data_IF_257723369229
#
_entry.id   IF_257723369229
#
_cell.length_a   1.000
_cell.length_b   1.000
_cell.length_c   1.000
_cell.angle_alpha   90.00
_cell.angle_beta   90.00
_cell.angle_gamma   90.00
#
_symmetry.space_group_name_H-M   'P 1'
#
loop_
_entity.id
_entity.type
_entity.pdbx_description
1 polymer ?
#
# COMPACT_ATOMS: atom_id res chain seq x y z
N UNK A 1 -8.68 13.47 -1.93
CA UNK A 1 -8.99 15.14 -2.66
C UNK A 1 -10.59 14.68 -3.24
N UNK A 2 -11.30 15.99 -2.95
CA UNK A 2 -12.69 16.38 -3.31
C UNK A 2 -12.90 16.81 -4.15
N UNK A 3 -13.31 16.77 -5.15
CA UNK A 3 -13.77 17.68 -6.90
C UNK A 3 -15.23 16.89 -7.31
N UNK A 4 -16.36 17.09 -7.11
CA UNK A 4 -17.34 17.45 -7.84
C UNK A 4 -18.32 18.91 -6.78
N UNK A 5 -18.56 19.64 -7.36
CA UNK A 5 -19.25 20.72 -6.95
C UNK A 5 -20.10 21.80 -8.00
N UNK A 6 -20.74 21.56 -8.93
CA UNK A 6 -21.64 22.42 -9.85
C UNK A 6 -22.53 21.59 -10.13
N UNK A 7 -23.92 21.67 -9.89
CA UNK A 7 -25.58 21.01 -10.38
C UNK A 7 -25.73 22.38 -11.36
N UNK A 8 -25.49 22.04 -12.67
CA UNK A 8 -25.99 23.14 -13.60
C UNK A 8 -27.63 22.84 -13.86
N UNK A 9 -28.61 23.46 -13.49
CA UNK A 9 -30.04 23.16 -13.72
C UNK A 9 -30.39 23.95 -15.05
N UNK A 10 -29.90 23.46 -16.35
CA UNK A 10 -31.11 23.77 -17.55
C UNK A 10 -31.29 22.62 -18.69
N UNK A 11 -32.61 22.71 -18.59
CA UNK A 11 -33.12 21.24 -18.96
C UNK A 11 -34.13 22.00 -20.58
N UNK A 12 -33.67 20.75 -21.47
CA UNK A 12 -34.21 20.93 -22.59
C UNK A 12 -34.75 19.53 -23.08
N UNK A 13 -35.75 18.95 -23.47
CA UNK A 13 -36.49 17.66 -23.04
C UNK A 13 -36.44 16.73 -24.42
N UNK A 14 -35.12 15.88 -24.27
CA UNK A 14 -35.04 14.78 -25.32
C UNK A 14 -35.88 13.92 -25.52
N UNK A 15 -36.76 13.09 -26.27
CA UNK A 15 -37.43 12.05 -26.60
C UNK A 15 -37.58 10.75 -25.89
N UNK A 16 -38.27 10.23 -24.85
CA UNK A 16 -38.18 8.84 -24.46
C UNK A 16 -38.19 7.82 -25.77
N UNK A 17 -37.11 6.85 -25.77
CA UNK A 17 -37.74 5.91 -26.47
C UNK A 17 -38.34 4.86 -25.25
N UNK A 18 -39.33 4.20 -26.17
CA UNK A 18 -40.26 3.31 -25.13
C UNK A 18 -39.03 1.70 -25.23
N UNK A 19 -39.41 1.30 -23.73
CA UNK A 19 -38.66 0.18 -23.52
C UNK A 19 -38.74 -1.05 -24.79
N UNK A 20 -37.89 -1.63 -25.06
CA UNK A 20 -37.93 -2.72 -25.56
C UNK A 20 -39.40 -3.79 -24.70
N UNK A 21 -39.67 -5.03 -25.84
CA UNK A 21 -40.40 -5.92 -24.25
C UNK A 21 -39.36 -6.55 -23.79
N UNK A 22 -40.39 -6.85 -21.97
CA UNK A 22 -39.56 -8.13 -21.23
C UNK A 22 -38.89 -9.70 -22.21
N UNK A 23 -38.01 -10.11 -21.63
CA UNK A 23 -38.42 -11.64 -21.79
C UNK A 23 -39.51 -12.32 -21.73
N UNK A 24 -40.03 -13.82 -22.26
CA UNK A 24 -40.97 -13.96 -22.23
C UNK A 24 -40.50 -14.88 -20.79
N UNK A 25 -41.14 -15.24 -19.70
CA UNK A 25 -41.66 -15.72 -18.39
C UNK A 25 -41.51 -17.61 -19.07
N UNK A 26 -40.71 -17.83 -18.18
CA UNK A 26 -40.62 -19.68 -18.63
C UNK A 26 -41.51 -20.87 -18.38
N UNK A 27 -42.19 -21.54 -19.61
CA UNK A 27 -43.18 -22.21 -20.09
C UNK A 27 -43.42 -22.98 -18.80
N UNK A 28 -44.56 -23.34 -18.46
CA UNK A 28 -45.21 -23.92 -17.04
C UNK A 28 -44.61 -25.70 -17.49
N UNK A 29 -44.84 -25.96 -16.36
CA UNK A 29 -44.74 -27.55 -16.14
C UNK A 29 -45.79 -28.27 -16.54
N UNK A 30 -45.76 -29.02 -17.08
CA UNK A 30 -47.12 -29.81 -17.50
C UNK A 30 -47.53 -30.78 -17.25
N UNK A 31 -49.29 -31.14 -16.98
CA UNK A 31 -50.22 -31.87 -16.71
C UNK A 31 -50.19 -33.19 -17.35
N UNK A 32 -50.69 -34.03 -16.77
CA UNK A 32 -51.25 -35.79 -17.41
C UNK A 32 -52.61 -35.10 -17.43
N UNK A 33 -53.55 -36.09 -18.11
CA UNK A 33 -53.34 -37.22 -18.89
C UNK A 33 -54.56 -36.62 -19.98
N UNK A 34 -55.28 -37.07 -20.92
CA UNK A 34 -55.94 -38.36 -20.25
C UNK A 34 -56.23 -38.94 -21.89
N UNK A 35 -56.11 -40.72 -21.79
CA UNK A 35 -56.55 -41.05 -23.39
C UNK A 35 -56.75 -41.55 -24.43
N UNK A 36 -56.42 -42.41 -25.05
CA UNK A 36 -56.26 -42.98 -26.20
C UNK A 36 -57.50 -42.96 -27.33
N UNK A 37 -57.24 -42.54 -28.35
CA UNK A 37 -57.69 -42.55 -29.84
C UNK A 37 -56.86 -42.85 -30.81
N UNK A 38 -57.27 -44.08 -31.92
CA UNK A 38 -55.94 -43.90 -32.93
C UNK A 38 -57.42 -43.44 -34.62
N UNK A 39 -56.55 -43.91 -35.64
CA UNK A 39 -55.74 -44.14 -36.06
C UNK A 39 -55.19 -43.65 -37.79
N UNK A 40 -53.44 -43.44 -37.67
CA UNK A 40 -53.46 -43.63 -39.18
C UNK A 40 -51.44 -43.15 -39.08
N UNK A 41 -51.05 -44.42 -39.44
CA UNK A 41 -49.77 -44.48 -39.96
C UNK A 41 -49.02 -43.47 -41.04
N UNK A 42 -48.28 -42.40 -41.09
CA UNK A 42 -47.66 -41.76 -42.35
C UNK A 42 -46.48 -42.49 -42.17
N UNK A 43 -46.09 -42.93 -43.39
CA UNK A 43 -44.21 -43.43 -43.65
C UNK A 43 -43.27 -42.14 -44.32
N UNK A 44 -43.11 -41.19 -43.22
CA UNK A 44 -42.11 -40.38 -43.54
C UNK A 44 -41.60 -40.99 -41.86
N UNK A 45 -39.80 -40.30 -41.74
CA UNK A 45 -39.11 -40.42 -40.55
C UNK A 45 -39.05 -39.13 -40.28
N UNK A 46 -38.87 -38.64 -38.99
CA UNK A 46 -38.92 -37.04 -38.88
C UNK A 46 -37.79 -36.96 -39.25
N UNK A 47 -37.89 -35.48 -39.69
CA UNK A 47 -36.63 -34.75 -39.84
C UNK A 47 -35.89 -35.03 -38.61
N UNK A 48 -34.21 -34.65 -38.70
CA UNK A 48 -33.63 -34.59 -37.59
C UNK A 48 -33.38 -32.84 -37.07
N UNK A 49 -34.34 -33.59 -36.01
CA UNK A 49 -34.46 -31.67 -35.38
C UNK A 49 -32.97 -31.91 -33.99
N UNK A 50 -32.30 -31.30 -34.46
CA UNK A 50 -31.12 -30.91 -34.14
C UNK A 50 -31.21 -30.04 -33.14
N UNK A 51 -30.86 -30.20 -31.95
CA UNK A 51 -31.05 -29.42 -30.60
C UNK A 51 -30.33 -27.81 -31.38
N UNK A 52 -30.87 -26.47 -30.81
CA UNK A 52 -30.93 -25.79 -31.61
C UNK A 52 -29.25 -25.55 -30.48
N UNK A 53 -28.06 -25.03 -31.10
CA UNK A 53 -26.87 -24.73 -30.26
C UNK A 53 -26.95 -23.56 -29.22
N UNK A 54 -26.99 -24.62 -28.35
CA UNK A 54 -26.95 -23.13 -26.86
C UNK A 54 -26.10 -22.37 -27.28
N UNK A 55 -26.57 -20.99 -27.20
CA UNK A 55 -25.36 -19.78 -27.72
C UNK A 55 -24.79 -19.11 -26.44
N UNK A 56 -25.31 -19.98 -25.31
CA UNK A 56 -23.70 -19.80 -23.98
C UNK A 56 -22.78 -20.34 -23.78
N UNK A 57 -22.98 -21.87 -24.67
CA UNK A 57 -21.96 -22.76 -24.35
C UNK A 57 -20.82 -22.46 -25.86
N UNK A 58 -21.07 -20.94 -26.47
CA UNK A 58 -19.90 -20.58 -27.09
C UNK A 58 -18.61 -19.92 -26.58
N UNK A 59 -19.29 -19.33 -25.19
CA UNK A 59 -18.74 -18.14 -24.29
C UNK A 59 -17.65 -18.84 -23.86
N UNK A 60 -17.88 -20.26 -23.45
CA UNK A 60 -17.40 -21.30 -22.51
C UNK A 60 -15.86 -22.27 -23.42
N UNK A 61 -16.61 -21.89 -24.60
CA UNK A 61 -15.52 -22.55 -25.95
C UNK A 61 -14.38 -20.88 -26.29
N UNK A 62 -14.44 -20.36 -26.18
CA UNK A 62 -13.79 -19.12 -26.32
C UNK A 62 -12.34 -18.65 -25.13
N UNK A 63 -11.27 -19.18 -25.46
CA UNK A 63 -10.21 -18.78 -24.66
C UNK A 63 -9.22 -17.22 -25.44
N UNK A 64 -9.70 -16.30 -24.30
CA UNK A 64 -9.06 -15.03 -24.05
C UNK A 64 -7.45 -14.76 -24.10
N UNK A 65 -6.51 -14.50 -24.64
CA UNK A 65 -5.77 -14.01 -24.56
C UNK A 65 -5.33 -13.26 -23.33
N UNK A 66 -4.34 -13.66 -22.08
CA UNK A 66 -3.98 -12.72 -21.11
C UNK A 66 -3.21 -11.58 -21.76
N UNK A 67 -4.07 -10.38 -21.09
CA UNK A 67 -3.57 -8.80 -21.00
C UNK A 67 -2.68 -8.32 -19.93
N UNK A 68 -1.67 -7.26 -20.34
CA UNK A 68 -1.16 -7.16 -19.02
C UNK A 68 -2.28 -6.09 -18.17
N UNK A 69 -1.76 -6.54 -16.70
CA UNK A 69 -2.39 -5.70 -16.09
C UNK A 69 -2.24 -4.23 -16.49
N UNK A 70 -3.41 -3.33 -16.17
CA UNK A 70 -2.75 -2.01 -17.15
C UNK A 70 -2.75 -0.57 -15.93
N UNK A 71 -1.23 -0.69 -15.39
CA UNK A 71 -1.34 0.83 -15.06
C UNK A 71 -0.65 1.64 -15.90
N UNK A 72 -1.16 2.83 -16.17
CA UNK A 72 0.09 3.94 -17.54
C UNK A 72 -0.44 3.43 -18.98
N UNK A 73 -1.39 2.53 -19.46
CA UNK A 73 -1.29 2.28 -20.61
C UNK A 73 -1.99 3.78 -22.20
N UNK A 74 -0.84 4.97 -21.41
CA UNK A 74 -0.96 6.06 -22.22
C UNK A 74 -1.60 6.04 -23.53
N UNK A 75 -3.27 6.89 -23.59
CA UNK A 75 -4.38 6.53 -24.44
C UNK A 75 -3.72 7.01 -25.84
N UNK A 76 -2.89 8.14 -25.64
CA UNK A 76 -1.90 8.48 -26.73
C UNK A 76 -0.19 8.18 -26.95
N UNK A 77 -0.01 6.74 -26.77
CA UNK A 77 1.23 6.33 -26.70
C UNK A 77 1.29 5.69 -28.44
N UNK A 78 2.49 5.63 -28.82
CA UNK A 78 3.05 4.95 -30.00
C UNK A 78 2.96 3.61 -30.21
N UNK A 79 2.45 2.99 -30.35
CA UNK A 79 2.25 0.94 -29.97
C UNK A 79 3.47 0.30 -30.72
N UNK A 80 4.05 1.35 -32.31
CA UNK A 80 4.63 0.62 -33.14
C UNK A 80 6.22 0.96 -32.45
N UNK A 81 6.39 1.82 -31.55
CA UNK A 81 7.59 2.17 -30.86
C UNK A 81 7.31 1.70 -29.49
N UNK A 82 6.22 1.37 -28.40
CA UNK A 82 6.05 0.55 -27.53
C UNK A 82 6.39 -0.94 -28.04
N UNK A 83 5.90 -1.49 -29.31
CA UNK A 83 6.48 -3.41 -29.35
C UNK A 83 8.12 -3.00 -29.97
N UNK A 84 8.05 -2.13 -30.22
CA UNK A 84 9.98 -2.12 -30.62
C UNK A 84 10.58 -1.90 -29.56
N UNK A 85 10.32 -0.71 -28.52
CA UNK A 85 11.16 -0.98 -27.44
C UNK A 85 11.02 -2.23 -26.17
N UNK A 86 9.60 -2.41 -26.18
CA UNK A 86 9.62 -4.02 -25.58
C UNK A 86 10.60 -4.74 -26.08
N UNK A 87 10.22 -5.12 -27.60
CA UNK A 87 11.47 -6.51 -28.04
C UNK A 87 13.01 -6.17 -27.60
N UNK A 88 13.52 -4.65 -27.75
CA UNK A 88 14.59 -4.58 -27.72
C UNK A 88 15.08 -4.76 -25.77
N UNK A 89 14.42 -4.11 -25.19
CA UNK A 89 14.62 -4.56 -23.72
C UNK A 89 14.55 -5.62 -23.63
N UNK A 90 13.35 -6.76 -24.01
CA UNK A 90 13.28 -8.30 -24.15
C UNK A 90 14.43 -8.95 -24.20
N UNK A 91 14.96 -8.52 -25.55
CA UNK A 91 16.50 -9.14 -26.19
C UNK A 91 17.53 -8.64 -25.69
N UNK A 92 17.49 -7.79 -24.49
CA UNK A 92 18.79 -7.20 -23.61
C UNK A 92 18.70 -7.78 -22.21
N UNK A 93 17.54 -8.26 -21.39
CA UNK A 93 17.79 -9.02 -20.40
C UNK A 93 17.60 -10.94 -21.16
N UNK A 94 17.43 -10.96 -22.33
CA UNK A 94 17.55 -12.23 -22.32
C UNK A 94 19.04 -12.77 -22.55
N UNK A 95 19.68 -11.88 -23.22
CA UNK A 95 21.37 -11.40 -23.30
C UNK A 95 21.82 -11.14 -22.09
N UNK A 96 21.60 -11.07 -20.70
CA UNK A 96 21.91 -10.32 -20.04
C UNK A 96 22.03 -11.62 -18.91
N UNK A 97 21.09 -12.74 -18.99
CA UNK A 97 21.04 -13.41 -17.82
C UNK A 97 21.19 -15.13 -19.01
N UNK A 98 21.38 -14.83 -20.11
CA UNK A 98 21.68 -16.22 -21.32
C UNK A 98 20.30 -17.04 -21.52
N UNK A 99 19.39 -16.47 -21.34
CA UNK A 99 18.34 -17.05 -21.41
C UNK A 99 17.48 -17.84 -22.32
N UNK A 100 16.48 -18.30 -22.71
CA UNK A 100 16.13 -19.39 -24.34
C UNK A 100 14.67 -18.65 -24.56
N UNK A 101 14.16 -17.72 -24.74
CA UNK A 101 12.91 -17.25 -24.53
C UNK A 101 12.48 -17.78 -25.72
N UNK A 102 10.98 -17.92 -25.52
CA UNK A 102 9.67 -18.20 -26.67
C UNK A 102 9.98 -17.19 -27.65
N UNK A 103 9.95 -17.42 -28.78
CA UNK A 103 9.33 -16.94 -29.76
C UNK A 103 7.74 -15.85 -29.63
N UNK A 104 6.93 -15.13 -29.22
CA UNK A 104 6.24 -14.25 -29.32
C UNK A 104 5.61 -13.83 -30.61
N UNK A 105 6.84 -13.73 -31.59
CA UNK A 105 6.46 -12.81 -32.96
C UNK A 105 5.16 -12.79 -33.42
N UNK A 106 4.53 -14.23 -33.91
CA UNK A 106 3.32 -14.53 -34.04
C UNK A 106 2.49 -14.09 -33.15
N UNK A 107 1.99 -13.27 -32.28
CA UNK A 107 1.17 -13.05 -31.52
C UNK A 107 0.78 -11.43 -31.34
N UNK A 108 0.00 -11.29 -31.59
CA UNK A 108 -0.73 -9.52 -32.08
C UNK A 108 -0.70 -9.04 -30.66
N UNK A 109 -0.19 -7.83 -30.94
CA UNK A 109 0.51 -6.44 -30.00
C UNK A 109 -1.35 -6.34 -29.38
N UNK A 110 -1.15 -6.01 -27.94
CA UNK A 110 -0.03 -5.99 -26.67
C UNK A 110 -0.35 -7.66 -26.49
N UNK A 111 -0.96 -8.63 -26.87
CA UNK A 111 -0.89 -10.07 -26.06
C UNK A 111 0.40 -10.77 -26.28
N UNK A 112 1.42 -10.25 -26.86
CA UNK A 112 2.58 -10.69 -27.08
C UNK A 112 3.54 -10.66 -25.81
N UNK A 113 3.41 -9.33 -25.46
CA UNK A 113 4.02 -8.61 -24.17
C UNK A 113 3.79 -9.23 -22.83
N UNK A 114 2.28 -9.80 -23.15
CA UNK A 114 1.39 -11.26 -21.21
C UNK A 114 2.61 -12.38 -21.80
N UNK A 115 2.32 -13.16 -22.98
CA UNK A 115 2.91 -14.19 -23.07
C UNK A 115 4.44 -14.21 -22.72
N UNK A 116 5.22 -13.21 -23.35
CA UNK A 116 6.73 -12.94 -23.48
C UNK A 116 7.17 -12.45 -21.84
N UNK A 117 6.27 -12.03 -21.20
CA UNK A 117 6.58 -11.54 -19.68
C UNK A 117 6.71 -12.63 -18.84
N UNK A 118 5.25 -13.64 -19.40
CA UNK A 118 5.45 -15.16 -18.22
C UNK A 118 6.48 -15.86 -18.96
N UNK A 119 6.64 -15.93 -19.83
CA UNK A 119 8.12 -17.01 -20.04
C UNK A 119 9.26 -16.33 -19.56
N UNK A 120 9.75 -15.26 -19.67
CA UNK A 120 10.80 -14.50 -18.94
C UNK A 120 10.77 -14.36 -17.46
N UNK A 121 9.76 -14.39 -16.55
CA UNK A 121 9.33 -14.70 -15.28
C UNK A 121 9.77 -16.15 -15.09
N UNK A 122 9.22 -16.78 -15.84
CA UNK A 122 9.75 -18.67 -15.39
C UNK A 122 10.84 -18.83 -15.77
N UNK A 123 11.20 -18.55 -17.04
CA UNK A 123 13.13 -18.67 -17.26
C UNK A 123 14.21 -17.68 -15.95
N UNK A 124 13.52 -16.58 -15.67
CA UNK A 124 14.68 -15.70 -14.68
C UNK A 124 14.48 -16.69 -13.01
N UNK A 125 13.39 -17.13 -12.60
CA UNK A 125 13.17 -18.04 -11.39
C UNK A 125 13.88 -19.01 -11.48
N UNK A 126 14.34 -19.47 -12.89
CA UNK A 126 15.13 -20.98 -13.00
C UNK A 126 16.83 -20.67 -13.05
N UNK A 127 16.87 -19.48 -13.50
CA UNK A 127 18.47 -18.46 -13.97
C UNK A 127 19.52 -18.41 -12.86
N UNK A 128 18.31 -17.84 -11.35
CA UNK A 128 18.81 -16.77 -10.69
C UNK A 128 18.09 -17.31 -9.45
N UNK A 129 18.93 -17.45 -8.21
CA UNK A 129 18.71 -18.12 -6.73
C UNK A 129 17.78 -16.35 -6.31
N UNK A 130 18.64 -15.45 -6.13
CA UNK A 130 18.34 -14.22 -5.39
C UNK A 130 17.00 -13.35 -6.41
N UNK A 131 16.00 -14.29 -7.45
CA UNK A 131 15.21 -13.56 -8.16
C UNK A 131 14.29 -12.42 -7.66
N UNK A 132 14.93 -10.84 -7.79
CA UNK A 132 13.75 -9.75 -7.23
C UNK A 132 13.19 -9.81 -8.99
N UNK A 133 11.70 -9.20 -8.45
CA UNK A 133 10.93 -8.84 -9.62
C UNK A 133 11.00 -8.29 -10.96
N UNK A 134 11.11 -8.65 -11.85
CA UNK A 134 11.02 -7.89 -13.15
C UNK A 134 9.64 -7.04 -13.59
N UNK A 135 9.72 -6.03 -13.85
CA UNK A 135 8.63 -5.14 -14.06
C UNK A 135 8.99 -4.13 -15.56
N UNK A 136 8.01 -4.16 -16.33
CA UNK A 136 7.84 -3.21 -17.95
C UNK A 136 7.25 -2.11 -17.35
N UNK A 137 8.29 -0.88 -17.70
CA UNK A 137 8.17 -0.14 -17.32
C UNK A 137 7.94 1.21 -18.65
N UNK A 138 6.81 2.04 -18.46
CA UNK A 138 6.71 2.72 -19.99
C UNK A 138 6.86 4.40 -18.56
N UNK A 139 7.99 5.08 -19.18
CA UNK A 139 8.82 6.14 -18.64
C UNK A 139 9.49 7.31 -19.98
N UNK A 140 8.85 8.75 -19.99
CA UNK A 140 9.23 9.40 -21.21
C UNK A 140 9.10 9.25 -22.37
N UNK A 141 7.76 8.22 -22.88
CA UNK A 141 7.62 7.39 -24.16
C UNK A 141 8.80 6.64 -24.66
N UNK A 142 9.13 6.23 -23.47
CA UNK A 142 9.90 4.38 -24.07
C UNK A 142 9.83 3.67 -23.06
N UNK A 143 9.77 2.15 -23.51
CA UNK A 143 8.96 1.25 -22.91
C UNK A 143 10.50 0.06 -22.39
N UNK A 144 10.60 0.09 -21.58
CA UNK A 144 12.22 -1.02 -20.88
C UNK A 144 11.90 -1.67 -19.48
N UNK A 145 11.93 -3.03 -19.23
CA UNK A 145 12.19 -3.56 -18.22
C UNK A 145 13.35 -2.99 -17.06
N UNK A 146 13.22 -3.16 -15.70
CA UNK A 146 13.44 -2.86 -14.92
C UNK A 146 13.89 -4.03 -13.99
N UNK A 147 14.42 -3.87 -12.98
CA UNK A 147 14.35 -4.55 -11.52
C UNK A 147 13.93 -3.57 -10.27
N UNK A 148 13.41 -4.62 -9.70
CA UNK A 148 12.92 -3.95 -8.33
C UNK A 148 14.55 -3.90 -7.13
N UNK A 149 13.97 -2.98 -6.73
CA UNK A 149 15.19 -2.95 -5.49
C UNK A 149 14.43 -1.66 -4.38
N UNK A 150 14.61 -2.00 -3.29
CA UNK A 150 14.06 -1.74 -1.75
C UNK A 150 15.05 -1.06 -1.04
N UNK A 151 14.91 -0.32 -0.86
CA UNK A 151 15.04 0.12 0.79
C UNK A 151 14.97 -0.38 1.50
N UNK A 152 16.22 -1.07 2.28
CA UNK A 152 16.07 -1.75 3.67
C UNK A 152 16.05 -1.50 4.87
N UNK A 153 14.27 -1.94 5.38
CA UNK A 153 13.89 -0.85 6.95
C UNK A 153 14.54 -1.86 7.76
N UNK A 154 15.19 -3.29 7.75
CA UNK A 154 15.78 -4.22 9.21
C UNK A 154 13.84 -4.34 9.41
N UNK A 155 14.21 -5.43 10.13
CA UNK A 155 13.40 -6.08 10.82
C UNK A 155 12.77 -5.01 12.38
N UNK A 156 12.42 -3.78 12.39
CA UNK A 156 12.84 -2.86 12.99
C UNK A 156 11.24 -2.09 13.19
N UNK A 157 10.33 -2.03 14.44
CA UNK A 157 9.37 -1.47 14.67
C UNK A 157 9.92 -0.19 15.11
N UNK A 158 9.46 0.96 14.07
CA UNK A 158 9.65 2.57 14.33
C UNK A 158 8.52 3.27 15.19
N UNK A 159 8.35 2.68 16.54
CA UNK A 159 6.93 2.84 17.11
C UNK A 159 7.39 4.09 18.02
N UNK A 160 6.68 5.53 17.71
CA UNK A 160 7.09 6.63 18.27
C UNK A 160 6.49 6.84 19.52
N UNK A 161 6.86 7.05 21.01
CA UNK A 161 5.63 7.43 22.19
C UNK A 161 5.60 9.08 22.09
N UNK A 162 4.47 8.97 22.77
CA UNK A 162 4.06 10.21 22.88
C UNK A 162 4.00 10.77 24.15
N UNK A 163 3.75 9.41 25.43
CA UNK A 163 4.06 9.91 27.19
C UNK A 163 5.12 10.61 27.69
N UNK A 164 6.31 10.04 27.11
CA UNK A 164 7.56 10.98 27.43
C UNK A 164 7.59 12.23 26.73
N UNK A 165 6.90 12.72 25.96
CA UNK A 165 6.69 13.84 25.25
C UNK A 165 5.88 14.80 25.88
N UNK A 166 4.91 13.89 26.77
CA UNK A 166 3.49 14.93 27.38
C UNK A 166 4.67 14.62 28.95
N UNK A 167 5.25 14.15 29.87
CA UNK A 167 5.86 14.39 30.52
C UNK A 167 7.05 15.29 31.00
N UNK A 168 7.83 15.56 29.61
CA UNK A 168 8.84 16.91 29.32
C UNK A 168 7.45 18.36 28.92
N UNK A 169 6.66 17.93 28.26
CA UNK A 169 5.41 19.16 28.08
C UNK A 169 5.01 19.78 29.57
N UNK A 170 4.89 18.43 30.83
CA UNK A 170 4.75 19.37 32.05
C UNK A 170 5.73 19.39 33.33
N UNK A 171 7.07 19.57 32.48
CA UNK A 171 8.40 20.22 33.40
C UNK A 171 8.31 21.69 32.68
N UNK A 172 8.71 22.37 33.65
CA UNK A 172 9.47 23.48 33.37
C UNK A 172 10.92 23.48 33.25
N UNK A 173 11.83 22.50 33.64
CA UNK A 173 12.86 22.60 33.44
C UNK A 173 13.26 22.26 32.12
N UNK A 174 12.03 21.68 31.43
CA UNK A 174 12.27 21.16 29.23
C UNK A 174 11.48 21.57 28.87
N UNK A 175 10.81 22.82 29.34
CA UNK A 175 9.75 23.71 28.36
C UNK A 175 10.34 23.79 26.91
N UNK A 176 11.49 24.24 26.92
CA UNK A 176 12.08 24.81 25.22
C UNK A 176 12.30 23.52 24.77
N UNK A 177 12.53 22.46 24.94
CA UNK A 177 12.70 21.19 24.29
C UNK A 177 11.66 20.58 23.64
N UNK A 178 10.42 20.44 24.85
CA UNK A 178 9.38 20.13 24.74
C UNK A 178 8.67 20.91 23.68
N UNK A 179 8.75 22.04 23.61
CA UNK A 179 7.85 22.99 22.24
C UNK A 179 8.83 22.75 21.08
N UNK A 180 9.85 22.40 21.20
CA UNK A 180 10.54 21.91 19.97
C UNK A 180 10.29 20.77 19.62
N UNK A 181 10.16 19.20 20.70
CA UNK A 181 9.99 18.30 19.92
C UNK A 181 8.24 18.03 19.59
N UNK A 182 7.34 19.31 20.19
CA UNK A 182 6.38 19.15 19.80
C UNK A 182 5.88 19.88 18.41
N UNK A 183 6.89 20.70 17.56
CA UNK A 183 7.29 21.11 15.81
C UNK A 183 7.49 19.50 15.58
N UNK A 184 8.61 18.74 15.82
CA UNK A 184 9.33 17.65 15.28
C UNK A 184 7.43 16.61 14.93
N UNK A 185 7.18 16.02 16.28
CA UNK A 185 5.77 15.49 15.99
C UNK A 185 4.42 15.85 15.29
N UNK A 186 4.28 17.35 15.03
CA UNK A 186 3.58 17.64 14.14
C UNK A 186 4.01 17.65 12.81
N UNK A 187 5.28 17.49 12.56
CA UNK A 187 5.98 17.56 11.19
C UNK A 187 5.68 16.09 10.71
N UNK A 188 5.94 14.94 11.83
CA UNK A 188 5.76 13.64 11.30
C UNK A 188 4.20 12.88 10.96
N UNK A 189 3.56 13.81 11.96
CA UNK A 189 1.91 13.68 12.20
C UNK A 189 1.34 14.18 10.80
N UNK A 190 1.30 15.19 10.63
CA UNK A 190 0.62 16.70 9.60
C UNK A 190 1.66 16.59 8.35
N UNK A 191 2.60 15.99 8.11
CA UNK A 191 2.95 16.04 6.64
C UNK A 191 4.22 14.83 6.28
N UNK A 192 4.60 13.93 7.03
CA UNK A 192 5.15 12.75 7.08
C UNK A 192 3.63 11.80 6.89
N UNK A 193 2.77 11.84 7.57
CA UNK A 193 1.49 10.95 7.47
C UNK A 193 1.92 9.66 8.21
N UNK A 194 2.79 9.83 9.37
CA UNK A 194 2.70 8.49 9.84
C UNK A 194 1.12 8.53 11.32
N UNK A 195 0.67 7.19 10.74
CA UNK A 195 -0.46 6.91 11.62
C UNK A 195 -0.34 6.93 13.40
N UNK A 196 -1.60 6.99 13.86
CA UNK A 196 -1.53 7.39 15.37
C UNK A 196 -2.42 6.16 15.70
N UNK A 197 -1.68 4.92 17.01
CA UNK A 197 -2.79 4.16 17.73
C UNK A 197 -4.08 4.63 18.45
N UNK A 198 -4.68 5.84 18.04
CA UNK A 198 -5.92 6.40 19.04
C UNK A 198 -6.33 6.60 17.85
N UNK A 199 -6.69 5.64 16.57
CA UNK A 199 -7.49 6.23 15.46
C UNK A 199 -7.69 4.77 15.01
N UNK A 200 -9.05 5.03 14.66
CA UNK A 200 -9.98 3.81 14.55
C UNK A 200 -9.63 3.15 13.12
N UNK A 201 -8.95 3.04 12.50
CA UNK A 201 -8.25 2.72 11.22
C UNK A 201 -6.87 2.26 10.80
N UNK A 202 -6.06 2.34 12.29
CA UNK A 202 -4.63 2.05 12.21
C UNK A 202 -4.35 0.69 12.87
N UNK A 203 -3.28 0.21 12.37
CA UNK A 203 -3.29 -1.31 12.98
C UNK A 203 -2.78 -1.56 14.58
N UNK A 204 -1.97 -0.66 15.07
CA UNK A 204 -1.72 -0.38 16.32
C UNK A 204 -3.28 0.13 17.50
N UNK A 205 -3.85 0.58 16.69
CA UNK A 205 -5.22 0.74 17.24
C UNK A 205 -5.66 -0.49 17.76
N UNK A 206 -6.37 -0.95 16.81
CA UNK A 206 -6.92 -2.86 16.64
C UNK A 206 -5.61 -3.47 17.88
N UNK A 207 -4.07 -3.06 18.02
CA UNK A 207 -3.71 -4.16 18.55
C UNK A 207 -3.89 -3.78 20.28
N UNK A 208 -3.88 -2.04 20.63
CA UNK A 208 -4.44 -1.91 21.77
C UNK A 208 -5.81 -2.26 22.14
N UNK A 209 -6.83 -2.27 21.09
CA UNK A 209 -7.90 -2.89 21.67
C UNK A 209 -8.17 -4.18 22.01
N UNK A 210 -7.51 -5.31 21.46
CA UNK A 210 -6.50 -6.65 21.41
C UNK A 210 -6.52 -7.02 23.01
N UNK A 211 -5.55 -5.82 23.73
CA UNK A 211 -5.34 -5.70 24.61
C UNK A 211 -6.13 -5.42 25.64
N UNK A 212 -6.93 -4.44 25.76
CA UNK A 212 -8.64 -4.08 25.94
C UNK A 212 -8.85 -5.34 26.61
N UNK A 213 -9.45 -6.00 25.64
CA UNK A 213 -10.38 -7.21 25.60
C UNK A 213 -9.66 -8.25 26.74
N UNK A 214 -8.59 -8.60 26.25
CA UNK A 214 -7.70 -9.56 27.55
C UNK A 214 -7.67 -8.94 28.56
N UNK A 215 -7.50 -7.38 28.68
CA UNK A 215 -7.19 -6.69 30.02
C UNK A 215 -8.61 -7.30 31.36
N UNK A 216 -9.44 -7.20 30.45
CA UNK A 216 -11.55 -6.90 30.66
C UNK A 216 -11.37 -8.81 30.85
N UNK A 217 -11.16 -9.52 30.20
CA UNK A 217 -11.46 -10.85 30.31
C UNK A 217 -10.33 -12.16 30.94
N UNK A 218 -9.34 -11.99 31.08
CA UNK A 218 -8.58 -12.37 32.00
C UNK A 218 -8.05 -11.76 33.63
N UNK A 219 -8.24 -10.58 33.55
CA UNK A 219 -8.16 -9.69 34.57
C UNK A 219 -6.89 -9.48 35.27
N UNK A 220 -6.50 -8.40 34.32
CA UNK A 220 -5.23 -7.68 34.46
C UNK A 220 -4.91 -6.74 36.05
N UNK A 221 -3.27 -6.69 36.17
CA UNK A 221 -3.30 -5.92 37.59
C UNK A 221 -3.12 -4.71 37.33
N UNK A 222 -3.72 -3.89 38.72
CA UNK A 222 -3.76 -2.59 38.72
C UNK A 222 -2.49 -1.66 37.74
N UNK A 223 -1.48 -1.85 37.71
CA UNK A 223 -0.45 -1.04 37.05
C UNK A 223 -0.76 -1.30 35.41
N UNK A 224 -0.77 -2.15 34.90
CA UNK A 224 -1.19 -2.44 33.46
C UNK A 224 -2.54 -1.86 33.72
N UNK A 225 -3.63 -1.85 34.23
CA UNK A 225 -4.67 -1.22 34.09
C UNK A 225 -4.52 0.74 33.81
N UNK A 226 -3.65 0.91 35.11
CA UNK A 226 -3.33 2.56 35.26
C UNK A 226 -2.40 3.05 33.89
N UNK A 227 -1.28 1.68 33.04
CA UNK A 227 -0.89 2.24 32.11
C UNK A 227 -1.50 2.56 30.71
N UNK A 228 -2.79 1.44 30.82
CA UNK A 228 -3.63 1.58 29.92
C UNK A 228 -4.50 2.70 29.90
N UNK A 229 -5.29 3.15 31.00
CA UNK A 229 -5.81 4.00 30.94
C UNK A 229 -5.24 5.62 30.78
N UNK A 230 -3.95 5.58 31.40
CA UNK A 230 -2.63 7.20 30.95
C UNK A 230 -2.42 6.65 28.86
N UNK A 231 -2.28 5.69 28.56
CA UNK A 231 -2.16 5.24 27.30
C UNK A 231 -3.42 5.59 26.44
N UNK A 232 -4.50 6.00 26.89
CA UNK A 232 -5.26 6.50 26.34
C UNK A 232 -5.78 8.24 26.70
N UNK A 233 -5.92 8.11 28.00
CA UNK A 233 -5.56 9.67 28.26
C UNK A 233 -4.69 10.54 27.86
N UNK A 234 -3.45 10.32 27.90
CA UNK A 234 -2.66 11.07 27.38
C UNK A 234 -2.03 10.94 25.43
N UNK A 235 -2.52 9.90 25.00
CA UNK A 235 -3.01 9.75 23.81
C UNK A 235 -3.85 10.51 22.94
N UNK A 236 -4.90 10.60 23.64
CA UNK A 236 -5.96 11.42 22.96
C UNK A 236 -6.08 12.73 23.58
N UNK A 237 -4.91 13.35 24.19
CA UNK A 237 -4.86 14.67 24.73
C UNK A 237 -3.31 15.35 24.23
N UNK A 238 -2.54 14.24 23.72
CA UNK A 238 -0.91 15.01 22.91
C UNK A 238 -1.62 14.91 21.49
N UNK A 239 -2.35 14.06 21.13
CA UNK A 239 -2.60 14.38 19.47
C UNK A 239 -3.47 15.65 19.18
N UNK A 240 -4.21 16.02 20.09
CA UNK A 240 -5.09 17.47 19.80
C UNK A 240 -3.90 18.27 19.62
N UNK A 241 -3.02 18.26 20.52
CA UNK A 241 -2.04 19.70 20.45
C UNK A 241 -0.70 19.86 19.17
N UNK A 242 -0.12 18.02 18.66
CA UNK A 242 0.60 17.78 17.81
C UNK A 242 -0.28 18.37 16.16
N UNK A 243 -1.57 18.13 16.56
CA UNK A 243 -2.67 18.09 15.21
C UNK A 243 -2.84 19.68 14.70
N UNK A 244 -2.22 20.82 15.95
CA UNK A 244 -2.60 21.97 15.78
C UNK A 244 -1.86 22.47 14.47
N UNK A 245 -2.03 23.22 13.31
CA UNK A 245 -1.13 23.62 12.29
C UNK A 245 0.03 24.72 13.39
N UNK A 246 -0.43 25.19 14.37
CA UNK A 246 0.23 26.41 15.06
C UNK A 246 1.62 25.98 15.24
N UNK A 247 1.81 24.32 15.58
CA UNK A 247 3.04 23.68 15.87
C UNK A 247 3.85 23.70 15.11
N UNK A 248 3.79 23.43 13.95
CA UNK A 248 4.28 23.24 12.79
C UNK A 248 4.40 24.82 12.28
N UNK A 249 4.24 25.21 12.11
CA UNK A 249 4.23 26.61 11.74
C UNK A 249 5.43 27.18 12.39
N UNK A 250 5.41 27.02 13.79
CA UNK A 250 6.11 28.02 15.06
C UNK A 250 7.61 27.03 14.34
N UNK A 251 7.42 25.80 14.47
CA UNK A 251 9.35 24.65 13.91
C UNK A 251 10.34 25.87 13.48
N UNK A 252 10.38 26.85 12.43
CA UNK A 252 11.14 27.78 12.25
C UNK A 252 11.44 28.95 12.78
N UNK A 253 10.59 29.18 14.15
CA UNK A 253 10.94 30.39 14.69
C UNK A 253 11.85 29.16 16.19
N UNK A 254 10.82 28.39 16.85
CA UNK A 254 11.66 27.36 18.09
C UNK A 254 12.88 26.93 17.51
N UNK A 255 13.25 26.52 16.35
CA UNK A 255 14.56 26.05 16.20
C UNK A 255 15.38 27.24 16.04
N UNK A 256 15.06 28.52 15.89
CA UNK A 256 16.04 30.00 15.65
C UNK A 256 15.98 30.13 17.04
N UNK A 257 15.11 29.90 18.16
CA UNK A 257 15.20 30.91 19.62
C UNK A 257 15.70 29.78 20.31
N UNK A 258 15.65 28.17 20.15
CA UNK A 258 16.08 27.52 21.27
C UNK A 258 18.03 27.49 21.18
N UNK A 259 18.16 27.35 22.72
CA UNK A 259 19.44 27.24 23.43
C UNK A 259 19.43 26.22 24.35
N UNK A 260 20.37 25.09 23.59
CA UNK A 260 20.10 23.93 24.37
C UNK A 260 22.03 24.14 25.56
N UNK A 261 20.92 23.73 26.79
CA UNK A 261 21.70 23.90 28.16
C UNK A 261 22.34 22.39 28.14
N UNK A 262 21.76 21.67 28.61
CA UNK A 262 21.81 19.69 28.70
C UNK A 262 21.85 19.06 27.45
N UNK A 263 22.28 17.95 28.05
CA UNK A 263 23.08 16.70 27.01
C UNK A 263 21.58 16.40 26.38
N UNK A 264 20.76 16.51 27.25
CA UNK A 264 19.34 15.90 26.63
C UNK A 264 18.72 17.10 25.36
N UNK A 265 18.73 18.63 25.88
CA UNK A 265 18.32 19.85 24.58
C UNK A 265 19.43 19.42 23.23
N UNK A 266 20.90 19.25 22.88
CA UNK A 266 22.14 18.90 22.57
C UNK A 266 21.05 17.79 21.48
N UNK A 267 20.79 17.05 22.17
CA UNK A 267 20.15 15.94 21.39
C UNK A 267 18.43 16.04 20.63
N UNK A 268 18.01 16.82 21.64
CA UNK A 268 16.59 17.39 20.62
C UNK A 268 17.24 18.36 19.90
N UNK A 269 17.90 19.55 19.78
CA UNK A 269 17.93 20.34 19.06
C UNK A 269 18.87 19.73 17.30
N UNK A 270 19.52 18.60 17.90
CA UNK A 270 19.96 17.80 16.60
C UNK A 270 19.06 17.08 16.00
N UNK A 271 18.12 16.50 16.75
CA UNK A 271 16.73 15.43 15.89
C UNK A 271 16.12 16.42 15.28
N UNK A 272 15.80 17.75 15.98
CA UNK A 272 14.66 18.58 15.15
C UNK A 272 15.73 19.37 13.98
N UNK A 273 17.03 19.64 14.06
CA UNK A 273 17.39 19.85 12.86
C UNK A 273 18.08 18.78 11.81
N UNK A 274 17.86 17.35 11.98
CA UNK A 274 17.44 16.57 11.08
C UNK A 274 16.02 16.66 10.52
N UNK A 275 14.86 16.85 11.00
CA UNK A 275 13.45 16.64 10.93
C UNK A 275 13.38 18.06 9.76
N UNK A 276 14.39 18.93 10.47
CA UNK A 276 13.67 20.48 9.55
C UNK A 276 14.59 20.34 8.25
N UNK A 277 15.44 20.16 8.47
CA UNK A 277 16.22 19.65 6.57
C UNK A 277 15.36 18.68 6.26
N UNK A 278 14.71 17.75 6.20
CA UNK A 278 13.61 16.98 5.64
C UNK A 278 12.86 18.06 5.21
N UNK A 279 12.25 18.15 6.16
CA UNK A 279 10.86 19.40 5.79
C UNK A 279 11.40 20.44 5.07
N UNK A 280 12.26 21.11 4.54
CA UNK A 280 12.56 22.20 4.17
C UNK A 280 13.10 21.52 2.44
N UNK A 281 13.47 20.47 2.17
CA UNK A 281 14.20 19.42 1.20
C UNK A 281 12.80 19.29 0.40
N UNK A 282 12.11 18.53 1.34
CA UNK A 282 10.71 17.15 0.96
C UNK A 282 9.26 18.12 1.83
N UNK A 283 8.76 19.54 1.75
CA UNK A 283 7.99 20.09 2.57
C UNK A 283 6.45 19.51 2.58
N UNK A 284 6.26 18.86 1.53
CA UNK A 284 4.76 18.02 1.41
C UNK A 284 4.56 16.74 0.93
N UNK A 285 6.23 16.04 1.28
CA UNK A 285 6.09 14.40 1.19
C UNK A 285 5.60 13.44 2.39
N UNK A 286 5.27 12.44 2.32
CA UNK A 286 4.53 11.43 2.89
C UNK A 286 5.21 10.55 3.16
N UNK A 287 5.56 9.55 4.39
CA UNK A 287 6.31 8.51 3.83
C UNK A 287 6.07 7.51 3.64
N UNK A 288 5.00 7.18 2.63
CA UNK A 288 4.85 6.09 1.72
C UNK A 288 4.53 6.77 0.40
N UNK A 289 5.26 7.74 -0.07
CA UNK A 289 5.63 8.20 -1.20
C UNK A 289 6.34 7.40 -1.93
N UNK A 290 6.89 5.86 -1.92
CA UNK A 290 7.48 4.90 -2.64
C UNK A 290 7.57 3.24 -2.41
N UNK A 291 6.20 3.26 -1.49
CA UNK A 291 5.58 2.47 -1.22
C UNK A 291 4.83 1.73 -2.72
N UNK A 292 5.28 0.54 -3.46
CA UNK A 292 4.75 0.30 -4.33
C UNK A 292 3.53 -0.67 -4.23
N UNK A 293 1.92 -0.35 -4.80
CA UNK A 293 1.31 -0.61 -4.58
C UNK A 293 0.91 -2.78 -4.80
N UNK A 294 0.88 -2.95 -3.12
CA UNK A 294 0.86 -4.52 -3.49
C UNK A 294 -0.12 -5.76 -4.08
N UNK A 295 -1.06 -4.79 -4.55
CA UNK A 295 -2.33 -5.15 -5.44
C UNK A 295 -1.22 -5.37 -6.82
N UNK A 296 -0.48 -5.12 -6.74
CA UNK A 296 0.60 -5.13 -8.14
C UNK A 296 1.96 -6.29 -8.03
N UNK A 297 2.08 -6.16 -6.73
CA UNK A 297 3.13 -7.34 -6.58
C UNK A 297 2.94 -8.72 -7.07
N UNK A 298 3.97 -9.38 -7.53
CA UNK A 298 3.29 -10.82 -7.78
C UNK A 298 3.21 -11.69 -6.65
N UNK A 299 2.40 -11.53 -6.34
CA UNK A 299 1.77 -12.48 -5.36
C UNK A 299 2.31 -14.09 -5.87
N UNK A 300 2.83 -15.42 -4.83
CA UNK A 300 3.10 -16.20 -4.63
C UNK A 300 1.67 -16.99 -4.43
N UNK A 301 1.22 -16.34 -3.46
CA UNK A 301 -0.16 -17.47 -3.09
C UNK A 301 -1.06 -16.18 -2.83
N UNK A 302 -2.76 -16.63 -2.79
CA UNK A 302 -3.36 -15.53 -2.56
C UNK A 302 -3.86 -15.06 -1.16
N UNK A 303 -3.30 -16.33 0.12
CA UNK A 303 -3.13 -15.80 1.42
C UNK A 303 -2.38 -15.01 1.63
N UNK A 304 -1.42 -14.70 1.55
CA UNK A 304 0.01 -14.10 1.77
C UNK A 304 0.10 -12.75 2.22
N UNK A 305 0.17 -12.34 3.11
CA UNK A 305 -0.31 -10.85 3.23
C UNK A 305 1.42 -10.61 3.62
N UNK A 306 1.77 -9.13 3.27
CA UNK A 306 2.97 -8.52 3.65
C UNK A 306 2.87 -7.48 4.79
N UNK A 307 4.18 -7.50 5.55
CA UNK A 307 4.13 -6.54 6.66
C UNK A 307 3.99 -5.04 5.98
N UNK A 308 2.89 -4.30 6.09
CA UNK A 308 2.56 -2.96 5.31
C UNK A 308 3.17 -2.22 6.12
N UNK A 309 3.39 -0.69 5.92
CA UNK A 309 3.95 0.33 6.76
C UNK A 309 3.20 0.89 7.53
N UNK A 310 1.96 1.01 7.84
CA UNK A 310 1.51 1.23 9.29
C UNK A 310 1.75 0.03 10.43
N UNK A 311 2.27 -1.53 10.07
CA UNK A 311 2.22 -2.38 10.96
C UNK A 311 3.79 -2.20 11.88
N UNK A 312 5.01 -1.78 11.35
CA UNK A 312 5.87 -0.97 11.66
C UNK A 312 6.36 0.08 11.72
N UNK A 313 5.40 1.12 11.03
CA UNK A 313 5.79 2.82 11.41
C UNK A 313 4.61 3.24 12.08
N UNK A 314 4.57 3.78 13.46
CA UNK A 314 2.96 4.07 13.56
C UNK A 314 3.60 5.02 15.19
N UNK A 315 2.95 6.12 15.79
CA UNK A 315 3.02 6.26 17.05
C UNK A 315 2.14 5.32 18.02
N UNK A 316 2.88 4.78 19.10
CA UNK A 316 2.81 4.91 20.56
C UNK A 316 2.54 5.46 21.57
N UNK A 317 1.76 4.58 22.64
CA UNK A 317 1.69 4.91 23.80
C UNK A 317 3.08 5.15 24.28
N UNK A 318 3.99 4.25 24.46
CA UNK A 318 5.02 4.24 25.84
C UNK A 318 5.91 3.45 24.70
N UNK A 319 7.29 3.28 25.23
CA UNK A 319 8.26 2.84 24.78
C UNK A 319 8.87 1.87 25.89
N UNK A 320 8.34 2.07 27.08
CA UNK A 320 8.51 1.33 28.83
C UNK A 320 7.19 1.01 28.85
N UNK A 321 7.16 0.00 30.00
CA UNK A 321 6.00 -0.40 31.20
C UNK A 321 5.47 -1.06 30.54
N UNK A 322 4.82 -2.25 31.10
CA UNK A 322 4.08 -3.77 30.93
C UNK A 322 3.12 -3.81 29.72
N UNK A 323 2.17 -2.79 29.78
CA UNK A 323 1.65 -2.49 28.20
C UNK A 323 2.44 -2.35 26.90
N UNK A 324 3.76 -1.62 26.92
CA UNK A 324 4.89 -1.72 25.81
C UNK A 324 5.47 -3.00 25.63
N UNK A 325 5.78 -4.12 26.99
CA UNK A 325 6.14 -5.10 26.37
C UNK A 325 4.48 -6.35 26.14
N UNK A 326 3.99 -6.14 26.53
CA UNK A 326 2.64 -7.03 26.05
C UNK A 326 2.28 -6.68 24.86
N UNK A 327 2.60 -5.37 24.21
CA UNK A 327 1.89 -4.73 22.78
C UNK A 327 2.89 -4.85 21.75
N UNK A 328 4.32 -5.38 22.30
CA UNK A 328 5.50 -5.69 21.20
C UNK A 328 4.98 -7.18 21.47
N UNK A 329 5.13 -8.34 22.42
CA UNK A 329 4.62 -9.71 21.72
C UNK A 329 3.84 -9.68 21.12
N UNK A 330 2.47 -9.33 21.50
CA UNK A 330 1.34 -9.39 20.63
C UNK A 330 1.33 -9.11 18.97
N UNK A 331 2.17 -7.82 18.58
CA UNK A 331 2.77 -7.34 17.29
C UNK A 331 3.50 -8.56 16.63
N UNK A 332 4.64 -8.96 17.39
CA UNK A 332 5.69 -9.50 16.94
C UNK A 332 4.82 -10.92 16.49
N UNK A 333 4.21 -11.59 17.47
CA UNK A 333 2.95 -12.67 17.43
C UNK A 333 2.62 -12.82 15.87
N UNK A 334 1.69 -12.00 16.04
CA UNK A 334 0.72 -11.59 14.37
C UNK A 334 1.71 -11.45 13.44
N UNK A 335 2.78 -10.54 13.53
CA UNK A 335 3.79 -10.01 12.24
C UNK A 335 4.79 -11.52 11.81
N UNK A 336 5.10 -12.65 12.47
CA UNK A 336 5.72 -13.58 12.18
C UNK A 336 4.95 -14.59 10.81
N UNK A 337 3.60 -14.51 11.35
CA UNK A 337 2.71 -15.17 9.85
C UNK A 337 2.46 -14.22 8.48
N UNK A 338 3.43 -13.43 8.02
CA UNK A 338 3.58 -12.67 7.46
C UNK A 338 4.80 -13.11 6.25
N UNK A 339 4.75 -13.21 4.82
CA UNK A 339 5.55 -13.60 4.22
C UNK A 339 6.82 -12.65 3.76
N UNK A 340 6.57 -11.61 3.85
CA UNK A 340 7.52 -10.06 3.22
C UNK A 340 6.94 -8.75 3.64
N UNK A 341 8.32 -8.44 4.16
CA UNK A 341 8.08 -7.30 4.71
C UNK A 341 7.71 -5.88 3.58
N UNK A 342 6.36 -4.95 3.56
CA UNK A 342 6.37 -3.79 2.40
C UNK A 342 7.42 -2.83 2.88
N UNK A 343 8.39 -2.40 1.43
CA UNK A 343 9.31 -1.32 1.53
C UNK A 343 9.35 -0.28 0.30
N UNK A 344 9.90 0.86 0.86
CA UNK A 344 10.07 1.92 -0.08
C UNK A 344 11.03 1.12 -1.40
N UNK A 345 10.27 1.28 -2.38
CA UNK A 345 10.48 0.73 -3.42
C UNK A 345 10.87 1.50 -4.75
N UNK A 346 12.20 0.95 -5.53
CA UNK A 346 11.97 1.63 -6.81
C UNK A 346 12.52 0.80 -8.03
N UNK A 347 12.69 1.56 -9.14
CA UNK A 347 13.08 -0.05 -10.01
C UNK A 347 14.47 0.69 -10.96
N UNK A 348 14.95 0.08 -10.76
CA UNK A 348 17.03 -0.12 -11.68
C UNK A 348 16.60 -0.96 -13.25
N UNK A 349 16.54 0.31 -14.54
CA UNK A 349 16.98 -0.09 -15.43
C UNK A 349 17.57 -1.00 -15.65
N UNK A 350 17.34 -1.79 -16.83
CA UNK A 350 18.28 -3.27 -16.99
C UNK A 350 19.14 -2.38 -17.91
N UNK A 351 19.12 -1.33 -18.96
CA UNK A 351 19.82 -0.81 -20.23
C UNK A 351 20.72 0.26 -19.41
N UNK A 352 20.87 0.30 -18.44
CA UNK A 352 21.63 0.99 -17.28
C UNK A 352 20.83 2.30 -17.31
N UNK A 353 19.93 3.22 -18.66
CA UNK A 353 19.66 4.56 -18.30
C UNK A 353 19.43 4.99 -17.06
N UNK A 354 20.01 6.58 -17.02
CA UNK A 354 19.74 7.43 -15.79
C UNK A 354 18.56 7.71 -15.38
N UNK A 355 17.36 7.77 -14.80
CA UNK A 355 16.56 7.72 -14.35
C UNK A 355 16.55 9.25 -13.08
N UNK A 356 16.49 10.44 -12.98
CA UNK A 356 16.43 11.32 -12.32
C UNK A 356 15.40 11.03 -11.23
N UNK A 357 16.36 11.56 -9.66
CA UNK A 357 15.63 11.31 -8.35
C UNK A 357 14.95 9.74 -8.12
N UNK A 358 15.73 8.86 -8.69
CA UNK A 358 15.69 7.40 -8.30
C UNK A 358 16.54 6.75 -7.71
N UNK A 359 16.12 7.81 -6.62
CA UNK A 359 17.24 7.20 -4.97
C UNK A 359 16.54 6.79 -3.38
N UNK A 360 17.49 7.17 -2.80
CA UNK A 360 16.39 6.55 -1.57
C UNK A 360 16.82 7.80 -0.61
N UNK A 361 16.90 9.02 -1.28
CA UNK A 361 17.59 10.26 0.08
C UNK A 361 16.45 10.89 0.31
N UNK A 362 15.05 10.82 0.53
CA UNK A 362 14.21 11.01 1.31
C UNK A 362 14.16 10.13 2.47
N UNK A 363 13.98 8.81 2.06
CA UNK A 363 13.44 7.75 3.17
C UNK A 363 14.20 7.32 4.19
N UNK A 364 16.01 7.54 3.44
CA UNK A 364 17.19 7.13 4.31
C UNK A 364 16.87 8.13 5.28
N UNK A 365 16.77 9.49 5.16
CA UNK A 365 16.48 10.58 5.85
C UNK A 365 15.43 10.71 6.52
N UNK A 366 14.26 10.09 6.63
CA UNK A 366 13.36 10.10 7.93
C UNK A 366 13.69 9.06 8.49
N UNK A 367 13.90 7.71 8.33
CA UNK A 367 14.09 6.58 9.04
C UNK A 367 15.25 6.65 9.73
N UNK A 368 16.55 7.14 9.96
CA UNK A 368 17.24 7.43 10.67
C UNK A 368 17.21 8.54 11.41
N UNK A 369 16.13 9.31 11.07
CA UNK A 369 15.78 10.95 12.46
C UNK A 369 14.15 10.29 12.78
N UNK A 370 13.49 8.87 12.56
CA UNK A 370 12.71 8.57 13.49
C UNK A 370 13.54 7.74 14.48
N UNK A 371 14.30 6.83 13.99
CA UNK A 371 15.34 6.08 14.56
C UNK A 371 15.84 7.12 15.90
N UNK A 372 16.35 8.23 15.53
CA UNK A 372 17.05 9.42 16.25
C UNK A 372 16.05 9.97 17.22
N UNK A 373 15.02 9.75 16.58
CA UNK A 373 14.08 9.91 18.37
C UNK A 373 13.41 9.36 19.08
N UNK A 374 13.18 7.88 18.15
CA UNK A 374 12.96 6.72 19.55
C UNK A 374 14.62 6.54 20.28
N UNK A 375 15.29 7.12 20.21
CA UNK A 375 17.17 6.73 20.84
C UNK A 375 16.57 7.82 22.33
N UNK A 376 16.17 8.93 21.61
CA UNK A 376 16.29 10.09 22.77
C UNK A 376 15.65 9.26 23.63
N UNK A 377 13.90 8.67 23.90
CA UNK A 377 13.21 8.68 24.36
C UNK A 377 13.94 6.81 25.26
N UNK A 378 14.48 6.19 24.23
CA UNK A 378 15.08 5.28 25.57
C UNK A 378 16.26 5.44 26.31
N UNK A 379 17.26 6.43 26.07
CA UNK A 379 18.19 6.72 26.41
C UNK A 379 18.34 7.61 28.15
N UNK A 380 16.91 8.32 27.89
CA UNK A 380 16.76 9.38 29.16
C UNK A 380 15.23 8.63 29.57
N UNK A 381 15.21 9.30 31.36
CA UNK A 381 14.07 8.28 32.30
C UNK A 381 13.09 9.78 32.16
N UNK A 382 11.77 9.70 31.58
CA UNK A 382 11.24 10.85 31.67
C UNK A 382 9.70 10.19 31.17
#
# INVERSE_FOLDING_TARGET
MNYANTVSRNGKATNKRKPSSTAQTVGAVRTVDEKTKGCRGNTKGQTEVRTACDVANAFLGMRFSPRLQEHETIQDCDRLKMDRDFKKSLSLIAKKFNLSLQDCGNIPFPYNIAESMADLKKQLKKAETDWKEVRLIHHNNSTYFAKEDRYDTGMTLYYIPVIPLYNILHNSATEQASQLLLSVYAYIYQILGVPYYRTDDCYLYSMYEMLENWMYDDGAEEEFIADFNDAKRIGDFIKKIFSDPINLHSYTNRLKTFVAKTDFDKKCLTVAKSFYKIFCAYPKVQIDRKFYPLRFRERIDIDERAVSLDNYVSFCASIKGSLFESLCQSVNDDLQEYFEIDEPTRFIPYDNRRIKENNFDFESKVFNAIDSLIQIWQEHQY
#
